data_IF_982368004179
#
_entry.id   IF_982368004179
#
_cell.length_a   1.000
_cell.length_b   1.000
_cell.length_c   1.000
_cell.angle_alpha   90.00
_cell.angle_beta   90.00
_cell.angle_gamma   90.00
#
_symmetry.space_group_name_H-M   'P 1'
#
loop_
_entity.id
_entity.type
_entity.pdbx_description
1 polymer ?
#
# COMPACT_ATOMS: atom_id res chain seq x y z
N UNK A 1 -6.15 -8.07 8.94
CA UNK A 1 -5.15 -7.07 9.66
C UNK A 1 -4.24 -6.72 9.33
N UNK A 2 -3.20 -7.90 8.16
CA UNK A 2 -1.99 -7.98 8.21
C UNK A 2 -1.58 -6.33 7.08
N UNK A 3 -1.98 -6.19 6.54
CA UNK A 3 -2.60 -4.38 5.49
C UNK A 3 -2.45 -3.47 6.70
N UNK A 4 -3.17 -3.55 7.71
CA UNK A 4 -3.05 -2.69 9.25
C UNK A 4 -1.65 -2.69 9.87
N UNK A 5 -1.46 -3.62 10.05
CA UNK A 5 -0.03 -4.16 11.24
C UNK A 5 1.59 -3.25 10.50
N UNK A 6 1.53 -3.36 8.92
CA UNK A 6 2.38 -2.76 8.03
C UNK A 6 2.19 -1.32 7.45
N UNK A 7 1.15 -0.88 7.67
CA UNK A 7 0.58 0.54 7.71
C UNK A 7 1.57 0.86 9.07
N UNK A 8 1.23 0.50 9.82
CA UNK A 8 1.69 0.97 11.31
C UNK A 8 3.27 0.67 11.35
N UNK A 9 3.83 -0.02 11.10
CA UNK A 9 5.34 -0.18 10.96
C UNK A 9 5.81 0.50 10.35
N UNK A 10 5.43 1.10 8.54
CA UNK A 10 5.21 1.97 7.86
C UNK A 10 5.70 3.59 8.53
N UNK A 11 4.60 3.90 9.28
CA UNK A 11 4.37 5.20 9.68
C UNK A 11 5.29 5.09 11.00
N UNK A 12 5.82 3.81 11.62
CA UNK A 12 6.49 3.95 12.89
C UNK A 12 7.93 4.40 12.53
N UNK A 13 7.85 4.09 11.10
CA UNK A 13 9.31 4.20 10.86
C UNK A 13 9.74 5.89 10.99
N UNK A 14 9.35 7.09 10.76
CA UNK A 14 9.49 7.69 10.81
C UNK A 14 9.57 8.69 12.34
N UNK A 15 9.44 7.80 13.35
CA UNK A 15 9.42 8.34 14.62
C UNK A 15 10.40 9.25 14.87
N UNK A 16 11.62 8.57 14.63
CA UNK A 16 12.83 9.23 14.97
C UNK A 16 13.19 10.77 14.07
N UNK A 17 12.51 11.07 13.02
CA UNK A 17 12.55 12.35 12.41
C UNK A 17 12.10 13.40 13.19
N UNK A 18 12.90 14.82 13.24
CA UNK A 18 12.96 15.59 14.06
C UNK A 18 11.43 16.66 13.72
N UNK A 19 11.17 16.48 12.52
CA UNK A 19 10.13 17.36 11.65
C UNK A 19 9.03 17.07 11.78
N UNK A 20 8.78 15.62 11.94
CA UNK A 20 7.66 15.16 11.52
C UNK A 20 7.45 14.02 12.73
N UNK A 21 8.68 13.57 13.74
CA UNK A 21 8.44 12.06 14.22
C UNK A 21 7.51 12.29 15.73
N UNK A 22 6.99 13.77 15.93
CA UNK A 22 6.46 13.55 16.93
C UNK A 22 4.87 13.05 16.49
N UNK A 23 4.30 13.78 15.28
CA UNK A 23 2.94 13.78 14.59
C UNK A 23 2.65 12.26 13.90
N UNK A 24 4.14 11.92 13.49
CA UNK A 24 3.91 10.43 13.35
C UNK A 24 3.84 9.34 14.29
N UNK A 25 3.95 9.65 15.16
CA UNK A 25 4.30 8.90 16.71
C UNK A 25 3.17 8.58 16.92
N UNK A 26 2.01 9.86 17.26
CA UNK A 26 1.27 10.38 17.33
C UNK A 26 0.12 9.05 16.09
N UNK A 27 0.17 9.60 14.98
CA UNK A 27 -0.61 8.61 13.99
C UNK A 27 -0.44 7.40 14.12
N UNK A 28 0.88 6.67 14.46
CA UNK A 28 0.90 5.46 14.74
C UNK A 28 0.31 5.27 16.07
N UNK A 29 -0.01 5.67 16.97
CA UNK A 29 -0.41 5.16 18.13
C UNK A 29 -2.12 5.51 17.63
N UNK A 30 -2.77 6.32 17.08
CA UNK A 30 -4.31 6.17 17.18
C UNK A 30 -4.10 5.11 15.86
N UNK A 31 -3.46 5.00 14.82
CA UNK A 31 -3.91 3.53 14.19
C UNK A 31 -3.66 2.38 15.07
N UNK A 32 -3.03 2.02 15.78
CA UNK A 32 -2.54 0.91 16.60
C UNK A 32 -4.10 0.68 17.53
N UNK A 33 -4.79 1.54 18.43
CA UNK A 33 -5.58 2.16 18.52
C UNK A 33 -6.91 1.43 17.55
N UNK A 34 -7.08 2.16 16.60
CA UNK A 34 -8.16 1.79 15.81
C UNK A 34 -8.26 0.53 14.87
N UNK A 35 -7.20 0.07 14.79
CA UNK A 35 -7.15 -1.63 14.80
C UNK A 35 -7.12 -2.81 15.83
N UNK A 36 -7.16 -2.37 16.69
CA UNK A 36 -7.24 -3.04 18.42
C UNK A 36 -9.04 -3.11 18.19
N UNK A 37 -9.87 -1.87 18.08
CA UNK A 37 -11.16 -1.36 18.13
C UNK A 37 -11.58 -2.84 16.63
N UNK A 38 -10.89 -2.96 15.85
CA UNK A 38 -11.59 -3.59 14.41
C UNK A 38 -11.02 -4.71 14.44
N UNK A 39 -10.10 -5.26 15.24
CA UNK A 39 -10.12 -6.64 15.57
C UNK A 39 -11.13 -7.32 16.14
N UNK A 40 -11.89 -6.44 17.36
CA UNK A 40 -12.86 -7.07 17.93
C UNK A 40 -13.75 -6.71 17.03
N UNK A 41 -14.35 -6.25 16.66
CA UNK A 41 -15.48 -5.85 15.60
C UNK A 41 -15.55 -7.12 14.82
N UNK A 42 -14.66 -7.44 13.92
CA UNK A 42 -14.41 -8.80 12.91
C UNK A 42 -14.37 -9.63 13.73
N UNK A 43 -14.22 -9.81 15.19
CA UNK A 43 -14.42 -11.12 15.89
C UNK A 43 -15.44 -11.48 15.59
N UNK A 44 -16.55 -10.28 16.09
CA UNK A 44 -18.13 -9.92 16.16
C UNK A 44 -19.18 -10.36 14.88
N UNK A 45 -18.39 -10.30 14.06
CA UNK A 45 -19.01 -10.48 13.10
C UNK A 45 -19.28 -11.85 12.24
N UNK A 46 -20.66 -12.57 11.97
CA UNK A 46 -20.81 -13.82 11.88
C UNK A 46 -20.30 -13.93 10.35
N UNK A 47 -20.02 -15.26 10.17
CA UNK A 47 -19.90 -15.92 8.48
C UNK A 47 -21.16 -15.45 8.05
N UNK A 48 -21.16 -14.41 7.33
CA UNK A 48 -22.18 -14.74 5.95
C UNK A 48 -22.99 -15.96 5.45
N UNK A 49 -24.31 -15.76 5.28
CA UNK A 49 -24.82 -16.91 4.79
C UNK A 49 -24.53 -17.08 3.16
N UNK A 50 -24.29 -18.26 2.77
CA UNK A 50 -24.29 -18.66 1.38
C UNK A 50 -22.63 -18.27 0.96
N UNK A 51 -21.65 -18.59 2.04
CA UNK A 51 -20.31 -19.34 1.77
C UNK A 51 -20.20 -20.31 2.07
N UNK A 52 -19.70 -21.09 0.77
CA UNK A 52 -19.56 -22.59 0.82
C UNK A 52 -18.42 -22.64 1.77
N UNK A 53 -18.12 -23.76 3.20
CA UNK A 53 -17.48 -24.08 3.13
C UNK A 53 -16.16 -24.07 2.40
N UNK A 54 -14.61 -23.61 2.64
CA UNK A 54 -13.97 -23.47 1.63
C UNK A 54 -13.75 -25.30 0.80
N UNK A 55 -14.31 -25.76 -0.30
CA UNK A 55 -13.71 -26.56 -0.72
C UNK A 55 -12.47 -26.55 -1.42
N UNK A 56 -11.18 -26.38 -1.06
CA UNK A 56 -10.05 -26.42 -1.58
C UNK A 56 -9.63 -25.88 -3.04
N UNK A 57 -10.41 -24.96 -3.41
CA UNK A 57 -10.45 -24.78 -5.06
C UNK A 57 -10.58 -23.42 -5.25
N UNK A 58 -10.42 -22.80 -4.23
CA UNK A 58 -10.41 -21.10 -4.07
C UNK A 58 -8.97 -20.62 -4.38
N UNK A 59 -7.91 -21.37 -3.78
CA UNK A 59 -6.26 -20.95 -3.40
C UNK A 59 -5.77 -20.63 -4.07
N UNK A 60 -6.14 -21.57 -5.77
CA UNK A 60 -5.30 -21.50 -7.23
C UNK A 60 -5.80 -20.56 -7.88
N UNK A 61 -6.57 -19.96 -8.11
CA UNK A 61 -7.87 -18.77 -8.56
C UNK A 61 -6.79 -17.52 -8.04
N UNK A 62 -6.96 -17.58 -6.70
CA UNK A 62 -6.83 -16.18 -6.12
C UNK A 62 -4.86 -15.44 -6.45
N UNK A 63 -4.36 -17.12 -6.21
CA UNK A 63 -2.87 -16.90 -6.52
C UNK A 63 -2.56 -16.30 -8.25
N UNK A 64 -3.28 -16.49 -9.02
CA UNK A 64 -3.26 -16.41 -10.47
C UNK A 64 -3.15 -14.76 -10.87
N UNK A 65 -4.08 -13.75 -9.92
CA UNK A 65 -4.93 -12.67 -9.72
C UNK A 65 -3.64 -11.71 -8.98
N UNK A 66 -2.52 -11.83 -8.40
CA UNK A 66 -1.46 -11.82 -7.89
C UNK A 66 0.10 -11.73 -8.66
N UNK A 67 0.29 -12.34 -9.34
CA UNK A 67 0.95 -12.78 -10.36
C UNK A 67 0.59 -11.73 -12.02
N UNK A 68 -0.45 -11.33 -11.55
CA UNK A 68 -0.58 -10.23 -13.53
C UNK A 68 0.14 -8.84 -12.81
N UNK A 69 0.38 -8.56 -12.39
CA UNK A 69 1.08 -6.99 -12.09
C UNK A 69 2.34 -7.13 -12.20
N UNK A 70 2.98 -7.50 -13.09
CA UNK A 70 4.71 -7.44 -13.81
C UNK A 70 4.55 -7.39 -15.45
N UNK A 71 3.93 -6.42 -15.76
CA UNK A 71 5.27 -6.80 -17.54
C UNK A 71 6.20 -5.63 -17.28
N UNK A 72 7.77 -6.34 -17.41
CA UNK A 72 8.89 -5.89 -17.61
C UNK A 72 8.30 -4.98 -19.11
N UNK A 73 9.14 -3.60 -18.88
CA UNK A 73 9.13 -2.60 -19.67
C UNK A 73 10.69 -2.75 -19.42
N UNK A 74 11.39 -3.29 -20.52
CA UNK A 74 12.63 -3.84 -21.09
C UNK A 74 13.17 -2.39 -21.55
N UNK A 75 14.53 -1.95 -21.26
CA UNK A 75 15.23 -0.78 -22.26
C UNK A 75 15.20 -1.66 -23.42
N UNK A 76 14.95 0.06 -24.83
CA UNK A 76 15.89 0.30 -25.06
C UNK A 76 16.07 1.76 -25.54
N UNK A 77 16.99 2.53 -26.13
CA UNK A 77 17.00 3.76 -26.69
C UNK A 77 17.09 3.38 -28.27
N UNK A 78 17.85 4.56 -29.00
CA UNK A 78 18.01 6.03 -28.84
C UNK A 78 16.78 6.83 -30.01
N UNK A 79 16.82 8.07 -30.22
CA UNK A 79 15.95 8.74 -31.07
C UNK A 79 15.97 10.59 -30.96
N UNK A 80 17.32 10.75 -31.92
CA UNK A 80 17.40 12.50 -31.82
C UNK A 80 16.47 13.21 -32.63
N UNK A 81 15.62 14.10 -32.32
CA UNK A 81 15.40 15.46 -33.17
C UNK A 81 15.80 16.79 -31.93
N UNK A 82 16.24 17.38 -32.99
CA UNK A 82 16.38 18.89 -32.64
C UNK A 82 15.04 19.13 -33.39
N UNK A 83 14.21 20.45 -32.42
CA UNK A 83 14.69 21.90 -32.63
C UNK A 83 14.09 22.84 -32.15
N UNK A 84 14.35 23.67 -31.37
CA UNK A 84 13.25 24.83 -30.69
C UNK A 84 13.95 26.03 -29.69
N UNK A 85 14.98 26.58 -30.30
CA UNK A 85 15.19 27.81 -29.55
C UNK A 85 13.81 28.83 -29.02
N UNK A 86 13.92 29.25 -28.01
CA UNK A 86 13.58 30.80 -27.94
C UNK A 86 14.03 31.12 -26.14
N UNK A 87 15.05 31.89 -26.12
CA UNK A 87 15.10 33.06 -25.67
C UNK A 87 14.72 33.05 -24.46
N UNK A 88 16.13 33.50 -23.48
CA UNK A 88 15.85 34.51 -22.09
C UNK A 88 14.71 35.55 -21.69
N UNK A 89 14.42 35.53 -20.05
CA UNK A 89 14.32 36.50 -19.91
C UNK A 89 14.18 37.27 -18.14
N UNK A 90 15.16 37.31 -17.67
CA UNK A 90 15.78 37.49 -16.60
C UNK A 90 14.91 38.94 -16.19
N UNK A 91 14.28 39.30 -15.49
CA UNK A 91 14.57 40.82 -14.67
C UNK A 91 14.41 40.05 -12.72
#
# INVERSE_FOLDING_TARGET
MSQCEEWIADIQQYSSDKRVGRTMSHHAAALKRHTAQLREEFLKLLCPDGLEPDGDEFSEKSAALILKELPSQDAEKPGSSQDGNCSEGQL
#
